data_IF_520181276352
#
_entry.id   IF_520181276352
#
_cell.length_a   1.000
_cell.length_b   1.000
_cell.length_c   1.000
_cell.angle_alpha   90.00
_cell.angle_beta   90.00
_cell.angle_gamma   90.00
#
_symmetry.space_group_name_H-M   'P 1'
#
loop_
_entity.id
_entity.type
_entity.pdbx_description
1 polymer ?
#
# COMPACT_ATOMS: atom_id res chain seq x y z
N UNK A 1 -22.69 39.77 -39.06
CA UNK A 1 -21.44 38.92 -38.98
C UNK A 1 -21.39 38.22 -37.46
N UNK A 2 -21.73 36.70 -37.03
CA UNK A 2 -21.95 36.58 -35.72
C UNK A 2 -20.19 36.34 -35.19
N UNK A 3 -20.10 37.46 -34.29
CA UNK A 3 -18.63 37.34 -33.79
C UNK A 3 -17.93 35.44 -33.41
N UNK A 4 -16.39 35.43 -33.83
CA UNK A 4 -15.67 34.45 -33.33
C UNK A 4 -15.60 34.43 -32.04
N UNK A 5 -16.05 33.44 -31.18
CA UNK A 5 -16.44 33.12 -29.78
C UNK A 5 -15.13 32.33 -30.02
N UNK A 6 -13.54 33.21 -29.71
CA UNK A 6 -12.55 32.67 -29.05
C UNK A 6 -13.14 32.04 -28.13
N UNK A 7 -13.06 30.36 -28.65
CA UNK A 7 -13.03 30.13 -26.88
C UNK A 7 -11.48 29.57 -26.39
N UNK A 8 -11.44 30.76 -25.13
CA UNK A 8 -9.99 30.77 -24.80
C UNK A 8 -9.64 29.65 -23.93
N UNK A 9 -8.69 28.88 -24.85
CA UNK A 9 -8.20 27.24 -24.40
C UNK A 9 -7.51 27.41 -23.27
N UNK A 10 -8.33 27.46 -22.09
CA UNK A 10 -7.12 27.23 -20.76
C UNK A 10 -6.37 25.69 -21.12
N UNK A 11 -4.69 25.89 -21.85
CA UNK A 11 -4.03 24.86 -21.78
C UNK A 11 -4.45 23.88 -20.96
N UNK A 12 -4.80 22.86 -21.11
CA UNK A 12 -4.70 21.79 -20.02
C UNK A 12 -3.46 21.07 -20.58
N UNK A 13 -2.25 20.59 -19.43
CA UNK A 13 -1.38 19.95 -19.42
C UNK A 13 -0.98 18.64 -18.34
N UNK A 14 -1.42 17.60 -19.37
CA UNK A 14 -1.80 16.36 -18.78
C UNK A 14 -0.24 16.09 -18.21
N UNK A 15 -0.04 15.13 -17.09
CA UNK A 15 0.92 14.62 -16.90
C UNK A 15 1.45 13.15 -17.71
N UNK A 16 2.23 13.23 -18.38
CA UNK A 16 2.56 11.86 -19.13
C UNK A 16 2.30 10.63 -18.33
N UNK A 17 1.81 9.75 -19.75
CA UNK A 17 0.75 8.63 -18.65
C UNK A 17 1.34 7.33 -18.21
N UNK A 18 0.77 6.72 -17.03
CA UNK A 18 1.12 5.65 -16.32
C UNK A 18 0.86 4.89 -16.68
N UNK A 19 2.04 3.59 -17.48
CA UNK A 19 2.17 2.49 -17.83
C UNK A 19 1.91 1.72 -16.59
N UNK A 20 2.11 1.64 -15.34
CA UNK A 20 2.12 0.63 -14.08
C UNK A 20 0.60 0.56 -13.37
N UNK A 21 0.03 2.45 -13.60
CA UNK A 21 -0.99 2.89 -12.82
C UNK A 21 -1.79 3.50 -13.93
N UNK A 22 -2.49 2.86 -15.17
CA UNK A 22 -3.00 3.72 -16.32
C UNK A 22 -4.50 3.93 -15.71
N UNK A 23 -5.41 3.45 -14.29
CA UNK A 23 -6.94 3.49 -14.29
C UNK A 23 -6.64 4.51 -13.71
N UNK A 24 -5.36 5.10 -12.39
CA UNK A 24 -5.47 5.82 -11.77
C UNK A 24 -4.86 7.38 -12.35
N UNK A 25 -4.27 7.41 -13.24
CA UNK A 25 -4.16 8.29 -14.46
C UNK A 25 -5.24 8.75 -15.11
N UNK A 26 -6.20 8.12 -15.38
CA UNK A 26 -7.35 8.22 -16.22
C UNK A 26 -8.50 8.73 -15.15
N UNK A 27 -8.63 8.16 -13.95
CA UNK A 27 -9.32 9.47 -12.54
C UNK A 27 -8.43 10.98 -12.97
N UNK A 28 -7.23 10.82 -12.87
CA UNK A 28 -6.47 12.05 -12.46
C UNK A 28 -6.91 12.96 -13.61
N UNK A 29 -6.91 12.83 -14.70
CA UNK A 29 -7.07 13.38 -16.38
C UNK A 29 -8.46 13.70 -16.12
N UNK A 30 -9.36 13.08 -15.71
CA UNK A 30 -11.02 13.04 -15.82
C UNK A 30 -11.39 14.00 -15.08
N UNK A 31 -10.82 13.84 -13.37
CA UNK A 31 -10.68 15.40 -12.58
C UNK A 31 -10.14 16.68 -13.22
N UNK A 32 -8.81 16.36 -14.06
CA UNK A 32 -8.62 17.98 -14.97
C UNK A 32 -9.19 18.08 -16.12
N UNK A 33 -10.15 17.58 -16.68
CA UNK A 33 -11.21 17.46 -18.14
C UNK A 33 -12.36 18.24 -17.17
N UNK A 34 -12.88 17.74 -16.03
CA UNK A 34 -14.16 18.53 -14.90
C UNK A 34 -14.39 19.26 -14.73
N UNK A 35 -12.82 20.04 -14.38
CA UNK A 35 -12.74 21.43 -13.45
C UNK A 35 -12.50 22.31 -14.60
N UNK A 36 -12.25 21.72 -16.04
CA UNK A 36 -12.26 23.13 -17.03
C UNK A 36 -13.08 22.56 -18.31
N UNK A 37 -14.07 22.38 -17.70
CA UNK A 37 -15.51 21.48 -18.81
C UNK A 37 -15.37 21.42 -19.92
N UNK A 38 -14.36 20.77 -20.42
CA UNK A 38 -13.56 19.63 -21.48
C UNK A 38 -14.93 18.23 -21.62
N UNK A 39 -15.98 18.51 -22.26
CA UNK A 39 -16.92 17.71 -22.41
C UNK A 39 -16.89 16.70 -24.30
N UNK A 40 -16.40 17.70 -25.12
CA UNK A 40 -16.37 17.29 -26.26
C UNK A 40 -15.11 15.70 -26.27
N UNK A 41 -15.16 14.63 -26.87
CA UNK A 41 -14.96 13.71 -27.10
C UNK A 41 -13.67 13.81 -27.91
N UNK A 42 -14.18 14.38 -28.98
CA UNK A 42 -12.66 14.54 -29.74
C UNK A 42 -11.30 15.52 -28.85
N UNK A 43 -11.93 16.22 -27.95
CA UNK A 43 -10.77 16.79 -27.24
C UNK A 43 -10.46 16.79 -26.18
N UNK A 44 -10.81 15.53 -25.20
CA UNK A 44 -10.54 14.40 -24.08
C UNK A 44 -9.61 13.28 -24.91
N UNK A 45 -9.60 13.02 -26.20
CA UNK A 45 -8.88 12.22 -26.41
C UNK A 45 -7.77 12.84 -27.63
N UNK A 46 -7.32 13.77 -27.63
CA UNK A 46 -6.24 14.81 -27.98
C UNK A 46 -5.83 14.71 -26.81
N UNK A 47 -6.13 15.22 -26.11
CA UNK A 47 -5.10 15.50 -24.43
C UNK A 47 -4.74 14.02 -24.08
N UNK A 48 -5.75 13.35 -24.53
CA UNK A 48 -4.92 11.86 -23.66
C UNK A 48 -3.66 11.18 -24.91
N UNK A 49 -3.83 11.90 -26.38
CA UNK A 49 -3.13 11.21 -27.57
C UNK A 49 -1.78 11.89 -26.48
N UNK A 50 -1.67 13.23 -26.60
CA UNK A 50 -0.43 14.36 -26.13
C UNK A 50 0.01 13.83 -24.85
N UNK A 51 -0.49 12.84 -24.10
CA UNK A 51 -0.12 12.77 -22.57
C UNK A 51 0.82 11.27 -22.98
N UNK A 52 0.89 10.58 -23.90
CA UNK A 52 1.50 9.53 -24.29
C UNK A 52 2.99 9.55 -24.26
N UNK A 53 3.49 8.66 -23.89
CA UNK A 53 5.23 9.13 -24.30
C UNK A 53 5.44 7.96 -25.48
N UNK A 54 6.76 7.85 -26.33
CA UNK A 54 7.43 7.75 -27.60
C UNK A 54 6.64 6.04 -26.98
N UNK A 55 6.97 5.13 -26.78
CA UNK A 55 7.15 3.82 -26.50
C UNK A 55 5.85 3.30 -26.25
N UNK A 56 4.58 3.99 -25.44
CA UNK A 56 3.13 3.84 -24.93
C UNK A 56 2.32 3.94 -26.20
N UNK A 57 2.66 5.00 -26.89
CA UNK A 57 2.30 5.69 -28.16
C UNK A 57 2.56 4.54 -29.39
N UNK A 58 3.64 4.46 -29.45
CA UNK A 58 4.07 2.84 -30.53
C UNK A 58 3.58 1.80 -30.53
N UNK A 59 3.09 1.13 -29.05
CA UNK A 59 2.41 0.49 -28.65
C UNK A 59 0.68 0.14 -29.43
N UNK A 60 -0.16 1.61 -29.31
CA UNK A 60 -0.96 1.85 -30.01
C UNK A 60 -1.35 2.43 -30.91
N UNK A 61 -0.24 2.53 -32.40
CA UNK A 61 -0.13 3.27 -33.21
C UNK A 61 -0.90 2.69 -33.94
N UNK A 62 -1.44 1.60 -34.30
CA UNK A 62 -2.60 1.74 -35.13
C UNK A 62 -4.15 1.78 -35.31
N UNK A 63 -4.43 1.92 -33.76
CA UNK A 63 -5.11 2.95 -32.68
C UNK A 63 -5.31 4.39 -33.45
N UNK A 64 -3.76 4.78 -33.20
CA UNK A 64 -3.55 6.48 -33.45
C UNK A 64 -3.96 6.59 -34.78
N UNK A 65 -3.58 5.80 -35.83
CA UNK A 65 -3.49 5.88 -37.46
C UNK A 65 -5.05 6.08 -37.86
N UNK A 66 -5.89 4.68 -37.33
CA UNK A 66 -7.39 4.66 -37.72
C UNK A 66 -8.16 4.90 -36.64
N UNK A 67 -8.53 5.91 -36.12
CA UNK A 67 -9.37 6.15 -34.80
C UNK A 67 -11.30 5.46 -34.89
N UNK A 68 -11.77 5.46 -34.65
CA UNK A 68 -13.31 5.07 -34.60
C UNK A 68 -14.13 6.33 -34.59
N UNK A 69 -14.83 6.60 -35.35
CA UNK A 69 -15.84 7.64 -35.97
C UNK A 69 -16.01 8.34 -34.31
N UNK A 70 -16.69 7.75 -33.49
CA UNK A 70 -17.74 7.65 -32.42
C UNK A 70 -16.71 7.19 -31.27
N UNK A 71 -16.98 7.66 -29.90
CA UNK A 71 -16.49 7.07 -28.40
C UNK A 71 -14.82 7.25 -28.90
N UNK A 72 -13.86 8.16 -29.16
CA UNK A 72 -12.74 7.81 -29.19
C UNK A 72 -12.26 8.07 -28.03
N UNK A 73 -12.20 8.91 -27.08
CA UNK A 73 -12.47 8.92 -25.70
C UNK A 73 -12.32 7.12 -24.64
N UNK A 74 -13.87 6.88 -24.59
CA UNK A 74 -13.62 5.62 -24.09
C UNK A 74 -12.99 4.47 -25.23
N UNK A 75 -12.89 4.49 -26.12
CA UNK A 75 -11.77 3.58 -26.97
C UNK A 75 -10.43 3.48 -26.73
N UNK A 76 -10.10 5.32 -26.37
CA UNK A 76 -8.55 4.80 -26.07
C UNK A 76 -8.57 4.81 -24.86
N UNK A 77 -9.38 4.72 -23.71
CA UNK A 77 -9.60 4.80 -22.36
C UNK A 77 -9.32 2.72 -22.35
N UNK A 78 -9.79 2.66 -23.11
CA UNK A 78 -10.06 1.08 -22.62
C UNK A 78 -9.13 0.01 -23.37
N UNK A 79 -8.33 0.73 -24.97
CA UNK A 79 -7.38 -0.06 -25.06
C UNK A 79 -6.22 0.27 -23.76
N UNK A 80 -5.96 1.44 -23.77
CA UNK A 80 -4.92 1.59 -22.58
C UNK A 80 -4.79 1.04 -21.29
N UNK A 81 -6.05 0.68 -21.12
CA UNK A 81 -6.18 0.18 -19.24
C UNK A 81 -6.39 -1.33 -20.15
N UNK A 82 -6.51 -2.24 -21.24
CA UNK A 82 -6.23 -3.42 -21.81
C UNK A 82 -4.81 -4.06 -21.82
N UNK A 83 -3.92 -3.06 -22.16
CA UNK A 83 -2.82 -3.26 -22.93
C UNK A 83 -1.88 -2.66 -21.51
N UNK A 84 -1.94 -1.54 -20.81
CA UNK A 84 -0.80 -1.92 -19.86
C UNK A 84 -1.56 -1.87 -18.21
N UNK A 85 -3.11 -2.15 -18.25
CA UNK A 85 -3.54 -2.23 -16.95
C UNK A 85 -2.86 -4.25 -16.55
N UNK A 86 -3.37 -4.46 -15.32
CA UNK A 86 -3.20 -5.71 -14.99
C UNK A 86 -4.41 -6.55 -15.23
N UNK A 87 -4.38 -7.68 -16.37
CA UNK A 87 -5.63 -8.56 -16.32
C UNK A 87 -6.35 -9.25 -15.36
N UNK A 88 -7.41 -9.63 -15.57
CA UNK A 88 -8.17 -10.22 -14.24
C UNK A 88 -7.53 -11.41 -13.58
N UNK A 89 -6.73 -12.20 -14.26
CA UNK A 89 -5.75 -13.17 -13.79
C UNK A 89 -4.21 -13.14 -13.31
N UNK A 90 -3.76 -11.64 -13.78
CA UNK A 90 -2.81 -10.80 -12.67
C UNK A 90 -2.99 -10.70 -11.46
N UNK A 91 -4.48 -9.70 -11.18
CA UNK A 91 -5.22 -9.22 -10.65
C UNK A 91 -5.39 -10.57 -9.08
N UNK A 92 -6.16 -11.49 -9.61
CA UNK A 92 -6.14 -12.73 -8.87
C UNK A 92 -4.41 -13.09 -8.10
N UNK A 93 -3.84 -13.56 -9.07
CA UNK A 93 -2.66 -13.99 -8.62
C UNK A 93 -1.83 -12.98 -7.57
N UNK A 94 -1.89 -11.75 -7.91
CA UNK A 94 -1.44 -10.74 -7.02
C UNK A 94 -1.66 -11.24 -5.63
N UNK A 95 -3.70 -11.12 -5.41
CA UNK A 95 -4.26 -11.08 -4.27
C UNK A 95 -3.79 -12.48 -3.42
N UNK A 96 -3.50 -13.70 -4.34
CA UNK A 96 -2.93 -15.03 -4.29
C UNK A 96 -1.57 -15.06 -3.35
N UNK A 97 -0.70 -14.24 -3.68
CA UNK A 97 0.95 -14.00 -3.58
C UNK A 97 0.85 -13.08 -3.24
N UNK A 98 0.72 -12.07 -1.90
CA UNK A 98 1.14 -11.23 -1.48
C UNK A 98 1.93 -11.52 0.04
N UNK A 99 2.98 -11.02 -0.14
CA UNK A 99 4.18 -11.27 0.93
C UNK A 99 3.89 -10.26 2.21
N UNK A 100 2.96 -10.88 2.62
CA UNK A 100 2.29 -10.55 4.41
C UNK A 100 2.13 -9.40 4.65
N UNK A 101 1.94 -9.12 6.19
CA UNK A 101 1.98 -7.70 6.31
C UNK A 101 3.19 -6.59 6.21
N UNK A 102 4.11 -7.49 6.45
CA UNK A 102 5.66 -6.50 6.36
C UNK A 102 5.29 -5.91 7.40
N UNK A 103 5.76 -4.44 7.45
CA UNK A 103 6.37 -3.05 7.84
C UNK A 103 5.04 -2.27 7.61
N UNK A 104 3.65 -2.98 7.22
CA UNK A 104 2.49 -2.49 6.23
C UNK A 104 1.32 -2.00 7.57
N UNK A 105 0.58 -1.21 7.57
CA UNK A 105 -0.68 -1.62 8.18
C UNK A 105 -1.42 -2.06 7.83
N UNK A 106 -2.27 -2.92 8.31
CA UNK A 106 -3.67 -3.44 8.30
C UNK A 106 -4.86 -3.33 6.96
N UNK A 107 -4.81 -1.79 7.33
CA UNK A 107 -5.30 -0.82 6.89
C UNK A 107 -5.37 -0.35 5.35
N UNK A 108 -3.19 -0.59 4.98
CA UNK A 108 -2.64 -0.30 3.93
C UNK A 108 -2.93 -1.74 3.04
N UNK A 109 -2.32 -2.47 3.38
CA UNK A 109 -3.07 -3.86 2.88
C UNK A 109 -4.52 -4.36 2.14
N UNK A 110 -5.07 -4.00 3.49
CA UNK A 110 -6.75 -4.04 2.83
C UNK A 110 -6.78 -2.93 1.84
N UNK A 111 -6.45 -1.77 2.01
CA UNK A 111 -6.41 -0.93 0.29
C UNK A 111 -6.12 -1.44 -0.84
N UNK A 112 -4.75 -1.93 -0.95
CA UNK A 112 -3.92 -2.86 -1.88
C UNK A 112 -5.31 -4.08 -2.42
N UNK A 113 -5.16 -5.07 -1.07
CA UNK A 113 -6.59 -5.93 -1.86
C UNK A 113 -7.84 -5.52 -2.45
N UNK A 114 -8.16 -4.18 -1.82
CA UNK A 114 -9.41 -3.66 -2.48
C UNK A 114 -8.82 -3.04 -3.85
N UNK A 115 -8.23 -2.38 -3.78
CA UNK A 115 -7.61 -1.68 -5.52
C UNK A 115 -7.40 -3.38 -6.54
N UNK A 116 -6.92 -4.52 -5.93
CA UNK A 116 -7.27 -5.58 -7.28
C UNK A 116 -8.31 -5.92 -7.32
N UNK A 117 -8.97 -6.13 -6.33
CA UNK A 117 -10.82 -6.52 -6.67
C UNK A 117 -11.46 -5.28 -7.80
N UNK A 118 -11.27 -4.14 -8.53
CA UNK A 118 -12.07 -3.83 -9.47
C UNK A 118 -13.32 -3.36 -9.21
N UNK A 119 -13.99 -3.08 -8.29
CA UNK A 119 -15.14 -3.65 -7.94
C UNK A 119 -16.05 -4.88 -7.49
N UNK A 120 -15.14 -6.17 -7.54
CA UNK A 120 -15.74 -7.02 -6.80
C UNK A 120 -16.04 -7.11 -5.66
N UNK A 121 -17.37 -7.98 -5.19
CA UNK A 121 -17.59 -7.74 -3.79
C UNK A 121 -17.00 -8.64 -2.97
N UNK A 122 -16.62 -8.52 -1.81
CA UNK A 122 -15.85 -9.38 -0.71
C UNK A 122 -16.42 -10.38 -0.71
N UNK A 123 -15.90 -11.47 -0.97
CA UNK A 123 -16.15 -13.08 -0.76
C UNK A 123 -15.37 -13.76 0.10
N UNK A 124 -15.76 -15.10 0.41
CA UNK A 124 -14.90 -15.78 2.09
C UNK A 124 -13.51 -16.25 1.43
N UNK A 125 -13.15 -15.96 0.13
CA UNK A 125 -11.54 -16.36 -0.18
C UNK A 125 -10.64 -14.78 0.05
N UNK A 126 -11.55 -13.79 0.07
CA UNK A 126 -10.55 -12.58 -0.32
C UNK A 126 -10.70 -11.86 1.30
N UNK A 127 -11.32 -12.66 2.58
CA UNK A 127 -11.29 -12.47 3.77
C UNK A 127 -10.16 -13.32 4.13
N UNK A 128 -10.34 -14.33 3.80
CA UNK A 128 -9.27 -15.36 4.01
C UNK A 128 -7.84 -15.03 4.31
N UNK A 129 -7.83 -14.36 2.65
CA UNK A 129 -6.54 -14.03 2.30
C UNK A 129 -6.33 -12.61 2.61
N UNK A 130 -7.10 -12.02 3.79
CA UNK A 130 -6.60 -10.89 4.49
C UNK A 130 -6.18 -11.31 5.78
N UNK A 131 -6.52 -12.30 6.19
CA UNK A 131 -6.18 -13.03 7.61
C UNK A 131 -5.00 -13.41 7.52
N UNK A 132 -4.65 -14.66 6.19
CA UNK A 132 -3.79 -14.80 6.47
C UNK A 132 -2.72 -13.91 6.46
N UNK A 133 -2.43 -13.09 5.76
CA UNK A 133 -1.45 -11.93 5.78
C UNK A 133 -1.53 -11.51 7.15
N UNK A 134 -2.23 -11.31 8.10
CA UNK A 134 -1.70 -10.85 9.71
C UNK A 134 -1.31 -11.73 10.64
N UNK A 135 -0.76 -11.32 11.70
CA UNK A 135 -0.21 -12.20 12.70
C UNK A 135 -0.72 -12.84 13.42
N UNK A 136 -0.29 -13.96 14.23
CA UNK A 136 -1.90 -15.19 14.42
C UNK A 136 -2.31 -14.31 15.77
N UNK A 137 -1.60 -13.58 16.54
CA UNK A 137 -2.23 -12.91 17.59
C UNK A 137 -3.87 -12.24 17.29
N UNK A 138 -3.40 -11.35 16.22
CA UNK A 138 -4.26 -10.00 15.24
C UNK A 138 -4.97 -11.02 14.89
N UNK A 139 -5.38 -12.43 13.63
CA UNK A 139 -5.96 -12.71 13.19
C UNK A 139 -6.87 -13.52 14.39
N UNK A 140 -6.23 -13.80 15.37
CA UNK A 140 -7.52 -14.86 16.16
C UNK A 140 -8.57 -13.81 16.65
N UNK A 141 -8.13 -12.40 17.24
CA UNK A 141 -9.17 -11.28 17.51
C UNK A 141 -10.34 -11.14 16.03
N UNK A 142 -9.75 -10.90 14.90
CA UNK A 142 -10.34 -10.44 13.79
C UNK A 142 -11.23 -11.88 13.22
N UNK A 143 -11.34 -12.78 13.49
CA UNK A 143 -11.63 -13.97 13.14
C UNK A 143 -13.26 -13.59 13.62
N UNK A 144 -13.16 -13.13 14.64
CA UNK A 144 -14.81 -12.87 15.50
C UNK A 144 -15.74 -11.93 14.34
N UNK A 145 -15.25 -11.27 13.65
CA UNK A 145 -15.78 -10.23 13.12
C UNK A 145 -16.08 -10.80 11.85
N UNK A 146 -17.13 -10.11 11.44
CA UNK A 146 -17.74 -9.91 9.98
C UNK A 146 -16.95 -9.23 9.19
N UNK A 147 -16.48 -9.54 7.71
CA UNK A 147 -15.60 -8.49 7.13
C UNK A 147 -16.94 -7.96 6.36
N UNK A 148 -18.55 -7.14 6.64
CA UNK A 148 -19.11 -6.56 6.42
C UNK A 148 -18.86 -5.37 5.60
N UNK A 149 -17.75 -4.28 6.07
CA UNK A 149 -17.42 -3.67 5.74
C UNK A 149 -15.45 -3.23 6.11
N UNK A 150 -14.71 -4.23 4.93
CA UNK A 150 -13.65 -4.38 4.98
C UNK A 150 -12.51 -3.31 5.75
N UNK A 151 -13.08 -1.84 5.02
CA UNK A 151 -11.90 -1.42 5.82
C UNK A 151 -12.63 -0.41 7.20
N UNK A 152 -13.39 -0.71 7.82
CA UNK A 152 -13.50 -0.71 8.98
C UNK A 152 -13.16 -1.55 9.75
N UNK A 153 -13.01 -3.13 9.40
CA UNK A 153 -12.09 -3.78 10.23
C UNK A 153 -10.75 -4.06 9.88
N UNK A 154 -10.25 -3.42 9.02
CA UNK A 154 -9.13 -2.88 8.56
C UNK A 154 -8.56 -1.81 9.71
N UNK A 155 -9.35 -1.15 9.80
CA UNK A 155 -8.84 0.03 10.73
C UNK A 155 -8.98 -0.42 12.43
N UNK A 156 -9.66 -1.26 12.69
CA UNK A 156 -9.66 -2.04 14.03
C UNK A 156 -7.84 -2.84 13.75
N UNK A 157 -8.20 -3.31 12.83
CA UNK A 157 -6.70 -4.03 12.50
C UNK A 157 -5.72 -3.21 13.19
N UNK A 158 -5.58 -1.65 12.69
CA UNK A 158 -4.64 -1.33 12.71
C UNK A 158 -3.97 -0.27 14.46
N UNK A 159 -4.78 -0.66 15.27
CA UNK A 159 -5.72 -0.46 16.61
C UNK A 159 -4.66 -1.72 17.61
N UNK A 160 -4.97 -2.89 17.09
CA UNK A 160 -4.11 -4.10 17.40
C UNK A 160 -2.70 -4.13 16.91
N UNK A 161 -2.59 -3.57 15.74
CA UNK A 161 -0.99 -3.86 15.44
C UNK A 161 -0.45 -2.79 15.70
N UNK A 162 -0.84 -1.72 16.30
CA UNK A 162 0.04 -0.61 17.57
C UNK A 162 0.46 -1.03 18.51
N UNK A 163 -0.87 -1.86 18.77
CA UNK A 163 -0.73 -2.24 20.31
C UNK A 163 0.31 -2.99 20.52
N UNK A 164 0.36 -3.69 19.50
CA UNK A 164 1.51 -5.10 19.57
C UNK A 164 2.91 -4.46 19.56
N UNK A 165 2.63 -3.36 18.80
CA UNK A 165 4.33 -2.84 18.10
C UNK A 165 5.14 -1.91 19.46
N UNK A 166 3.93 -1.71 19.97
CA UNK A 166 4.45 -0.79 21.42
C UNK A 166 4.69 -1.69 22.62
N UNK A 167 4.15 -3.27 22.99
CA UNK A 167 4.54 -3.88 23.86
C UNK A 167 5.81 -4.78 23.68
N UNK A 168 6.21 -4.96 22.16
CA UNK A 168 7.45 -5.32 21.88
C UNK A 168 8.71 -3.81 21.97
N UNK A 169 8.41 -3.30 21.15
CA UNK A 169 9.23 -1.67 21.70
C UNK A 169 9.65 -1.25 23.19
N UNK A 170 8.70 -1.38 23.96
CA UNK A 170 8.68 -1.67 25.92
C UNK A 170 9.65 -2.76 25.78
N UNK A 171 9.43 -3.80 25.84
CA UNK A 171 10.26 -5.32 26.25
C UNK A 171 11.94 -5.12 25.81
N UNK A 172 11.84 -4.77 24.52
CA UNK A 172 13.26 -4.67 23.57
C UNK A 172 13.91 -3.49 24.89
N UNK A 173 13.37 -2.13 24.89
CA UNK A 173 13.58 -0.74 25.96
C UNK A 173 14.04 -1.31 27.22
N UNK A 174 13.28 -2.65 27.54
CA UNK A 174 13.96 -3.18 29.47
C UNK A 174 14.89 -3.56 29.37
N UNK A 175 15.43 -4.90 28.00
CA UNK A 175 16.77 -5.53 27.66
C UNK A 175 17.95 -4.95 27.92
N UNK A 176 17.57 -4.17 27.08
CA UNK A 176 18.60 -2.92 26.84
C UNK A 176 19.46 -2.21 27.65
N UNK A 177 18.06 -1.86 28.96
CA UNK A 177 18.77 -1.30 29.95
C UNK A 177 20.19 -2.03 30.63
N UNK A 178 21.35 -1.34 30.71
CA UNK A 178 22.60 -1.52 31.14
C UNK A 178 22.72 -2.37 32.38
N UNK A 179 23.21 -3.73 32.48
CA UNK A 179 22.67 -4.70 34.02
C UNK A 179 23.86 -3.65 34.52
N UNK A 180 23.18 -2.63 35.83
CA UNK A 180 24.20 -2.11 37.14
C UNK A 180 24.53 -3.51 37.70
N UNK A 181 25.93 -3.17 37.44
CA UNK A 181 26.94 -4.10 38.44
C UNK A 181 27.27 -3.52 39.24
N UNK A 182 26.41 -4.32 40.74
CA UNK A 182 26.36 -4.19 41.95
C UNK A 182 27.87 -3.97 42.16
N UNK A 183 28.14 -2.93 42.50
CA UNK A 183 29.59 -2.41 43.35
C UNK A 183 30.03 -3.39 43.94
N UNK A 184 30.97 -4.23 44.26
CA UNK A 184 31.55 -5.27 45.13
C UNK A 184 32.29 -4.35 46.02
N UNK A 185 32.27 -3.99 46.64
CA UNK A 185 32.99 -3.46 47.69
C UNK A 185 34.61 -3.83 48.19
N UNK A 186 34.98 -4.08 47.51
CA UNK A 186 36.65 -4.29 47.35
C UNK A 186 37.80 -4.14 48.98
N UNK A 187 37.61 -4.95 50.48
CA UNK A 187 38.13 -4.84 51.29
C UNK A 187 39.42 -4.97 50.98
N UNK A 188 40.24 -4.14 50.60
CA UNK A 188 41.71 -4.60 50.91
C UNK A 188 42.09 -5.08 52.06
N UNK A 189 42.88 -5.87 52.38
CA UNK A 189 43.14 -6.48 53.50
C UNK A 189 45.25 -6.29 53.91
N UNK A 190 45.38 -5.81 54.97
CA UNK A 190 46.65 -5.61 55.40
C UNK A 190 47.45 -7.10 56.02
N UNK A 191 48.14 -7.64 55.87
CA UNK A 191 48.54 -8.84 56.78
C UNK A 191 49.14 -8.34 58.10
N UNK A 192 48.78 -9.01 59.50
CA UNK A 192 49.77 -8.80 60.13
C UNK A 192 49.23 -10.46 61.20
N UNK A 193 50.29 -11.42 61.29
CA UNK A 193 50.73 -12.50 62.25
C UNK A 193 49.46 -12.40 63.33
N UNK A 194 49.25 -13.30 63.86
CA UNK A 194 49.62 -14.24 65.21
C UNK A 194 48.23 -15.17 65.51
N UNK A 195 48.47 -16.38 65.86
CA UNK A 195 48.48 -17.90 65.87
C UNK A 195 47.27 -17.94 67.05
N UNK A 196 46.68 -19.83 66.90
CA UNK A 196 46.44 -20.65 67.68
C UNK A 196 44.82 -20.80 67.51
N UNK A 197 44.71 -22.13 67.12
CA UNK A 197 43.70 -23.14 67.99
C UNK A 197 41.87 -23.54 68.01
N UNK A 198 42.48 -24.62 66.97
CA UNK A 198 41.05 -25.51 67.18
C UNK A 198 39.89 -25.19 66.20
N UNK A 199 39.13 -26.15 65.29
CA UNK A 199 39.31 -27.14 65.40
C UNK A 199 38.15 -27.62 63.99
N UNK A 200 38.79 -28.91 63.53
CA UNK A 200 37.83 -29.83 62.65
C UNK A 200 36.67 -30.17 62.92
N UNK A 201 35.46 -30.21 61.76
CA UNK A 201 35.37 -31.64 61.09
C UNK A 201 34.07 -31.35 60.50
N UNK A 202 34.10 -32.16 58.86
CA UNK A 202 32.97 -32.09 57.63
C UNK A 202 32.24 -33.14 58.12
N UNK A 203 30.79 -33.37 57.36
CA UNK A 203 29.99 -34.33 57.11
C UNK A 203 28.63 -34.97 58.36
#
# INVERSE_FOLDING_TARGET
>A
MPGEEQQNAVSLKLPTFWTTQPQVWFEQAEAQFHIRQITADNTRYYYVVSALDQNTAGRIIDYLREPPDENKYEGIKTLLNTTFGLTRRERAAKLLHMDGLGDRKPSELMNEMLALMEGHKSCLLFEQIFLEQMPEDIRLLLAQYTFTDPRSLAAWADELWQTKQQEGAYINRITALPRQEKQTVTRTATPSTANRDKWCYYH
#
